data_IF_724936175724
#
_entry.id   IF_724936175724
#
_cell.length_a   1.000
_cell.length_b   1.000
_cell.length_c   1.000
_cell.angle_alpha   90.00
_cell.angle_beta   90.00
_cell.angle_gamma   90.00
#
_symmetry.space_group_name_H-M   'P 1'
#
loop_
_entity.id
_entity.type
_entity.pdbx_description
1 polymer ?
#
# COMPACT_ATOMS: atom_id res chain seq x y z
N UNK A 1 -1.36 -8.17 -26.75
CA UNK A 1 -0.93 -6.76 -26.59
C UNK A 1 -1.60 -6.07 -25.45
N UNK A 2 -1.28 -6.31 -24.55
CA UNK A 2 -1.87 -5.58 -22.91
C UNK A 2 -0.53 -4.88 -22.09
N UNK A 3 0.00 -3.97 -22.99
CA UNK A 3 1.22 -3.23 -22.39
C UNK A 3 1.27 -1.84 -21.63
N UNK A 4 0.67 -1.98 -20.40
CA UNK A 4 -0.03 -0.51 -19.59
C UNK A 4 0.62 -0.87 -18.00
N UNK A 5 1.72 -0.95 -17.71
CA UNK A 5 1.14 -1.61 -15.77
C UNK A 5 0.26 -0.93 -15.27
N UNK A 6 -0.61 -1.54 -14.67
CA UNK A 6 -1.76 -1.33 -14.10
C UNK A 6 -1.16 -0.32 -12.56
N UNK A 7 -1.77 0.92 -12.89
CA UNK A 7 -1.25 1.66 -11.00
C UNK A 7 -2.45 1.10 -10.60
N UNK A 8 -3.40 1.05 -10.45
CA UNK A 8 -4.55 1.04 -9.34
C UNK A 8 -4.01 0.01 -8.31
N UNK A 9 -4.03 -0.90 -8.73
CA UNK A 9 -3.33 -1.48 -6.88
C UNK A 9 -2.49 -0.65 -6.14
N UNK A 10 -1.57 0.05 -6.83
CA UNK A 10 -0.24 0.30 -5.98
C UNK A 10 -1.46 1.50 -5.31
N UNK A 11 -2.30 2.92 -6.15
CA UNK A 11 -3.32 3.97 -5.79
C UNK A 11 -4.02 3.45 -5.13
N UNK A 12 -4.79 1.55 -4.85
CA UNK A 12 -5.53 1.13 -4.11
C UNK A 12 -4.91 0.99 -2.63
N UNK A 13 -3.75 0.59 -2.44
CA UNK A 13 -3.15 0.12 -1.03
C UNK A 13 -2.65 1.77 -0.55
N UNK A 14 -2.40 2.86 -1.55
CA UNK A 14 -1.86 4.09 -1.09
C UNK A 14 -3.09 4.84 -0.61
N UNK A 15 -4.62 4.44 -1.10
CA UNK A 15 -5.65 5.18 -0.77
C UNK A 15 -6.13 4.62 0.97
N UNK A 16 -5.76 2.93 1.12
CA UNK A 16 -5.89 2.08 2.64
C UNK A 16 -4.70 3.15 3.62
N UNK A 17 -3.53 3.08 3.33
CA UNK A 17 -2.40 3.99 3.82
C UNK A 17 -3.17 5.48 4.19
N UNK A 18 -3.72 6.12 3.64
CA UNK A 18 -3.51 7.49 4.02
C UNK A 18 -5.36 7.59 4.56
N UNK A 19 -6.37 6.67 4.50
CA UNK A 19 -7.28 6.57 5.20
C UNK A 19 -6.68 6.08 6.50
N UNK A 20 -6.12 4.94 6.96
CA UNK A 20 -5.70 4.45 7.78
C UNK A 20 -5.04 5.29 8.83
N UNK A 21 -4.10 6.12 7.96
CA UNK A 21 -3.29 7.65 8.51
C UNK A 21 -4.00 8.47 8.89
N UNK A 22 -5.08 8.80 8.46
CA UNK A 22 -6.26 9.83 9.07
C UNK A 22 -7.06 9.75 10.29
N UNK A 23 -7.25 8.12 10.31
CA UNK A 23 -7.75 7.60 11.51
C UNK A 23 -7.26 7.42 12.82
N UNK A 24 -5.58 7.28 12.39
CA UNK A 24 -4.52 7.16 13.42
C UNK A 24 -4.37 8.62 14.19
N UNK A 25 -4.21 9.98 12.65
CA UNK A 25 -4.01 11.17 12.95
C UNK A 25 -5.02 11.70 14.31
N UNK A 26 -6.01 11.31 13.95
CA UNK A 26 -7.22 11.53 14.64
C UNK A 26 -7.08 11.28 16.15
N UNK A 27 -6.43 10.00 16.40
CA UNK A 27 -6.70 9.41 17.32
C UNK A 27 -7.05 8.54 19.06
N UNK A 28 -8.82 9.34 18.17
CA UNK A 28 -10.28 8.77 18.88
C UNK A 28 -10.68 7.64 18.34
N UNK A 29 -9.88 7.25 17.37
CA UNK A 29 -10.80 5.57 16.38
C UNK A 29 -11.77 5.52 16.18
N UNK A 30 -12.66 6.89 16.27
CA UNK A 30 -13.92 7.07 15.86
C UNK A 30 -13.87 7.55 14.88
N UNK A 31 -14.08 6.58 13.18
CA UNK A 31 -14.48 7.27 11.80
C UNK A 31 -14.96 8.90 11.87
N UNK A 32 -16.07 8.98 12.33
CA UNK A 32 -16.59 10.03 12.43
C UNK A 32 -15.85 11.50 12.95
N UNK A 33 -14.66 11.16 13.37
CA UNK A 33 -13.86 12.39 13.83
C UNK A 33 -12.40 12.58 13.26
N UNK A 34 -12.73 11.61 11.68
CA UNK A 34 -11.18 11.64 10.88
C UNK A 34 -12.27 11.94 9.78
N UNK A 35 -10.87 12.84 9.19
CA UNK A 35 -11.12 13.81 7.89
C UNK A 35 -9.97 13.38 6.99
N UNK A 36 -9.88 12.21 5.46
CA UNK A 36 -8.91 12.73 4.80
C UNK A 36 -8.69 13.84 3.96
N UNK A 37 -9.30 14.78 3.72
CA UNK A 37 -9.58 16.15 3.50
C UNK A 37 -8.52 16.93 4.19
N UNK A 38 -8.80 16.63 5.57
CA UNK A 38 -7.96 17.48 6.61
C UNK A 38 -6.66 16.82 6.96
N UNK A 39 -6.28 15.35 6.74
CA UNK A 39 -4.94 14.73 7.05
C UNK A 39 -4.14 15.01 5.64
N UNK A 40 -4.86 15.08 4.34
CA UNK A 40 -3.80 15.50 3.01
C UNK A 40 -3.88 16.50 3.12
N UNK A 41 -4.45 17.75 4.08
CA UNK A 41 -4.21 18.93 3.77
C UNK A 41 -2.54 19.11 4.76
N UNK A 42 -2.87 18.14 5.57
CA UNK A 42 -1.17 18.72 6.87
C UNK A 42 -0.35 17.95 6.24
N UNK A 43 -0.31 16.76 5.39
CA UNK A 43 0.64 15.73 5.08
C UNK A 43 0.73 15.92 3.59
N UNK A 44 0.69 17.13 2.97
CA UNK A 44 0.13 17.65 1.53
C UNK A 44 1.90 17.11 0.54
N UNK A 45 2.94 17.59 1.16
CA UNK A 45 4.22 17.16 0.66
C UNK A 45 4.95 16.08 0.51
N UNK A 46 4.21 15.06 1.67
CA UNK A 46 4.57 13.88 1.64
C UNK A 46 3.91 13.27 0.67
N UNK A 47 2.40 13.29 1.00
CA UNK A 47 2.14 12.54 -0.39
C UNK A 47 1.99 12.80 -1.63
N UNK A 48 2.49 14.29 -1.91
CA UNK A 48 3.04 14.77 -3.26
C UNK A 48 4.01 14.02 -3.66
N UNK A 49 5.12 13.79 -2.67
CA UNK A 49 6.49 13.09 -3.29
C UNK A 49 6.34 11.33 -3.20
N UNK A 50 4.97 10.71 -2.28
CA UNK A 50 4.90 9.38 -2.47
C UNK A 50 4.50 9.17 -3.85
N UNK A 51 3.43 9.77 -4.49
CA UNK A 51 2.80 10.26 -5.91
C UNK A 51 3.51 10.22 -6.61
N UNK A 52 4.92 10.99 -7.17
CA UNK A 52 5.80 11.54 -7.63
C UNK A 52 6.87 10.17 -7.97
N UNK A 53 6.91 9.54 -6.63
CA UNK A 53 7.23 8.09 -6.90
C UNK A 53 7.06 7.23 -6.87
N UNK A 54 5.96 7.23 -6.97
CA UNK A 54 4.94 5.99 -7.79
C UNK A 54 5.23 5.82 -9.16
N UNK A 55 4.94 7.50 -9.93
CA UNK A 55 5.08 7.84 -11.39
C UNK A 55 6.11 7.06 -11.75
N UNK A 56 7.55 7.71 -11.40
CA UNK A 56 8.86 7.41 -11.62
C UNK A 56 9.02 6.01 -11.54
N UNK A 57 8.91 5.17 -10.82
CA UNK A 57 9.03 3.83 -10.49
C UNK A 57 8.44 3.43 -11.67
N UNK A 58 7.03 3.27 -11.80
CA UNK A 58 5.75 2.46 -12.94
C UNK A 58 6.04 3.46 -13.85
N UNK A 59 6.93 4.49 -14.37
CA UNK A 59 7.10 4.98 -15.76
C UNK A 59 5.74 5.43 -16.11
N UNK A 60 4.68 5.70 -15.42
CA UNK A 60 3.62 5.73 -15.39
C UNK A 60 3.18 7.29 -16.42
N UNK A 61 2.60 6.89 -18.02
CA UNK A 61 2.58 8.11 -18.31
C UNK A 61 0.92 8.72 -17.90
N UNK A 62 1.11 10.47 -18.35
CA UNK A 62 -0.25 11.02 -17.73
C UNK A 62 -1.52 10.39 -17.77
N UNK A 63 -2.11 9.63 -18.54
CA UNK A 63 -3.23 8.80 -18.80
C UNK A 63 -3.40 7.73 -17.77
N UNK A 64 -2.71 7.23 -17.14
CA UNK A 64 -2.63 6.27 -16.36
C UNK A 64 -2.70 7.24 -15.24
N UNK A 65 -1.55 7.91 -14.95
CA UNK A 65 -2.13 8.90 -13.52
C UNK A 65 -3.41 9.95 -13.87
N UNK A 66 -4.16 10.29 -14.52
CA UNK A 66 -5.30 10.70 -14.46
C UNK A 66 -6.31 9.51 -13.79
N UNK A 67 -6.15 8.26 -14.63
CA UNK A 67 -7.14 7.02 -14.11
C UNK A 67 -6.78 7.03 -12.84
N UNK A 68 -5.62 6.55 -12.57
CA UNK A 68 -5.29 6.84 -10.86
C UNK A 68 -5.98 7.81 -9.69
N UNK A 69 -6.14 9.07 -10.60
CA UNK A 69 -6.54 9.85 -9.77
C UNK A 69 -7.99 10.24 -9.92
N UNK A 70 -8.43 9.74 -10.76
CA UNK A 70 -10.42 9.42 -11.06
C UNK A 70 -10.98 8.30 -9.77
N UNK A 71 -9.85 7.61 -9.47
CA UNK A 71 -10.12 6.31 -8.18
C UNK A 71 -10.51 7.41 -6.86
N UNK A 72 -10.20 8.67 -6.94
CA UNK A 72 -10.90 9.41 -5.54
C UNK A 72 -10.30 9.55 -4.27
N UNK A 73 -9.27 8.09 -3.85
CA UNK A 73 -8.94 7.90 -3.01
C UNK A 73 -7.41 9.28 -2.66
N UNK A 74 -7.09 10.07 -3.04
CA UNK A 74 -6.26 10.69 -2.51
C UNK A 74 -7.49 12.43 -2.76
N UNK A 75 -8.43 12.42 -2.45
CA UNK A 75 -9.40 13.55 -2.26
C UNK A 75 -10.08 13.56 -1.35
N UNK A 76 -10.81 14.58 -0.97
CA UNK A 76 -11.72 14.48 0.62
C UNK A 76 -12.81 13.89 0.15
N UNK A 77 -12.72 13.08 1.72
CA UNK A 77 -13.68 12.42 2.13
C UNK A 77 -13.64 11.74 3.23
N UNK A 78 -14.82 11.14 3.86
CA UNK A 78 -15.15 10.87 5.03
C UNK A 78 -14.38 9.17 5.37
N UNK A 79 -14.15 9.07 6.21
CA UNK A 79 -13.39 7.67 6.30
C UNK A 79 -14.75 7.12 7.21
N UNK A 80 -15.16 5.85 6.15
CA UNK A 80 -16.17 4.58 6.08
C UNK A 80 -15.63 3.36 6.74
N UNK A 81 -16.31 2.56 8.08
CA UNK A 81 -15.94 1.64 8.45
C UNK A 81 -15.85 0.56 7.38
N UNK A 82 -16.68 0.88 6.38
CA UNK A 82 -16.45 -0.68 5.72
C UNK A 82 -15.55 -0.38 4.48
N UNK A 83 -15.01 0.22 4.28
CA UNK A 83 -13.20 1.21 3.74
C UNK A 83 -12.75 0.05 4.48
N UNK A 84 -12.73 0.72 5.86
CA UNK A 84 -11.45 -0.03 7.10
C UNK A 84 -11.50 -1.48 7.29
N UNK A 85 -13.36 -1.83 6.86
CA UNK A 85 -13.07 -3.57 6.76
C UNK A 85 -12.79 -3.92 5.62
N UNK A 86 -12.74 -3.30 4.36
CA UNK A 86 -12.08 -3.52 2.98
C UNK A 86 -10.38 -3.54 3.33
N UNK A 87 -9.73 -2.33 3.79
CA UNK A 87 -8.33 -2.35 4.03
C UNK A 87 -8.07 -3.47 4.56
N UNK A 88 -8.54 -3.90 5.85
CA UNK A 88 -8.26 -4.55 6.81
C UNK A 88 -8.49 -6.54 6.18
N UNK A 89 -8.83 -6.91 4.87
CA UNK A 89 -9.14 -7.98 4.47
C UNK A 89 -10.35 -8.84 5.04
N UNK A 90 -11.04 -7.77 5.78
CA UNK A 90 -12.71 -8.44 6.39
C UNK A 90 -11.73 -9.21 8.26
N UNK A 91 -10.66 -8.44 8.56
CA UNK A 91 -10.23 -9.40 9.83
C UNK A 91 -10.95 -9.85 11.01
N UNK A 92 -11.93 -8.41 11.51
CA UNK A 92 -13.08 -8.11 12.35
C UNK A 92 -14.49 -8.58 11.75
N UNK A 93 -14.97 -9.53 10.15
CA UNK A 93 -16.12 -9.45 9.75
C UNK A 93 -16.42 -10.67 10.78
N UNK A 94 -17.47 -11.07 11.12
CA UNK A 94 -17.78 -11.97 11.92
C UNK A 94 -19.38 -11.93 10.82
N UNK A 95 -19.82 -12.58 10.26
CA UNK A 95 -21.17 -13.65 9.73
C UNK A 95 -22.53 -14.07 10.51
N UNK A 96 -22.89 -13.38 10.38
CA UNK A 96 -24.14 -14.11 11.39
C UNK A 96 -25.14 -14.41 10.72
N UNK A 97 -24.69 -15.02 9.60
CA UNK A 97 -25.56 -15.41 8.43
C UNK A 97 -25.97 -14.43 7.49
N UNK A 98 -26.36 -14.61 6.53
CA UNK A 98 -26.57 -13.96 4.97
C UNK A 98 -27.36 -13.37 5.21
N UNK A 99 -27.83 -11.90 5.97
CA UNK A 99 -28.70 -11.05 6.25
C UNK A 99 -28.45 -9.55 5.43
N UNK A 100 -28.99 -9.18 4.10
CA UNK A 100 -28.88 -7.89 3.59
C UNK A 100 -28.46 -6.60 4.79
N UNK A 101 -29.54 -6.58 6.00
CA UNK A 101 -29.36 -5.75 6.78
C UNK A 101 -28.36 -5.70 8.08
N UNK A 102 -27.51 -6.46 8.25
CA UNK A 102 -26.24 -7.20 9.26
C UNK A 102 -25.77 -5.87 9.87
N UNK A 103 -26.05 -5.38 10.70
CA UNK A 103 -25.82 -4.37 12.07
C UNK A 103 -24.33 -4.80 12.32
N UNK A 104 -24.08 -3.33 11.55
CA UNK A 104 -22.17 -3.07 11.17
C UNK A 104 -21.96 -2.51 12.08
N UNK A 105 -22.92 -1.76 13.44
CA UNK A 105 -22.22 -0.70 14.15
C UNK A 105 -21.41 -0.95 15.30
N UNK A 106 -21.55 -2.49 15.47
CA UNK A 106 -20.24 -3.10 16.25
C UNK A 106 -18.82 -2.67 15.58
N UNK A 107 -18.65 -2.73 14.25
CA UNK A 107 -17.54 -2.53 13.68
C UNK A 107 -16.99 -0.69 14.29
N UNK A 108 -18.09 -0.05 14.57
CA UNK A 108 -17.34 1.28 14.92
C UNK A 108 -17.13 1.75 16.29
N UNK A 109 -16.99 0.03 17.06
CA UNK A 109 -16.57 0.54 18.16
C UNK A 109 -14.37 0.39 18.34
N UNK A 110 -14.47 1.88 18.84
CA UNK A 110 -12.54 2.19 18.80
C UNK A 110 -11.85 1.16 19.12
N UNK A 111 -12.29 0.10 19.72
CA UNK A 111 -11.48 -1.23 19.56
C UNK A 111 -11.31 -2.11 18.54
N UNK A 112 -12.59 -2.32 17.94
CA UNK A 112 -12.61 -3.16 16.57
C UNK A 112 -11.78 -2.31 15.67
N UNK A 113 -12.37 -0.66 15.34
CA UNK A 113 -11.38 0.10 14.67
C UNK A 113 -10.11 0.04 14.64
N UNK A 114 -9.38 -0.18 15.95
CA UNK A 114 -8.22 -0.02 16.16
C UNK A 114 -7.42 -1.31 15.56
N UNK A 115 -8.01 -1.94 15.68
CA UNK A 115 -7.30 -3.75 15.29
C UNK A 115 -8.21 -3.70 13.68
N UNK A 116 -9.12 -3.29 12.79
CA UNK A 116 -8.92 -3.18 11.64
C UNK A 116 -8.05 -2.43 11.20
N UNK A 117 -7.67 -1.36 11.34
CA UNK A 117 -6.82 -0.18 11.20
C UNK A 117 -5.32 -1.24 11.21
N UNK A 118 -4.67 -1.22 12.42
CA UNK A 118 -3.76 -2.21 12.49
C UNK A 118 -3.42 -3.55 11.18
N UNK A 119 -3.95 -3.89 11.33
CA UNK A 119 -4.35 -4.99 10.37
C UNK A 119 -3.99 -4.61 8.96
N UNK A 120 -5.16 -3.66 8.71
CA UNK A 120 -5.07 -2.58 7.11
C UNK A 120 -3.80 -2.35 7.22
N UNK A 121 -2.55 -1.31 7.94
CA UNK A 121 -1.76 -0.66 8.02
C UNK A 121 -0.95 -1.76 7.70
N UNK A 122 -0.75 -2.81 8.08
CA UNK A 122 0.24 -4.07 7.39
C UNK A 122 -0.02 -4.48 6.20
N UNK A 123 -1.04 -4.81 5.68
CA UNK A 123 -1.62 -4.91 4.94
C UNK A 123 -1.69 -4.27 3.52
N UNK A 124 -2.10 -3.02 3.56
CA UNK A 124 -1.94 -1.89 2.63
C UNK A 124 -0.36 -1.77 2.85
N UNK A 125 0.44 -1.74 3.25
CA UNK A 125 1.93 -1.05 3.14
C UNK A 125 2.91 -2.30 2.61
N UNK A 126 1.98 -3.52 2.95
CA UNK A 126 2.78 -4.56 1.87
C UNK A 126 1.87 -5.03 0.75
N UNK A 127 1.35 -4.58 0.30
CA UNK A 127 0.38 -4.67 -1.21
C UNK A 127 0.89 -3.13 -2.01
N UNK A 128 1.32 -2.21 -1.44
CA UNK A 128 1.96 -1.10 -1.80
C UNK A 128 3.24 -1.40 -2.42
N UNK A 129 4.04 -1.97 -0.90
CA UNK A 129 5.62 -2.69 -1.66
C UNK A 129 5.36 -3.57 -2.72
N UNK A 130 4.51 -4.42 -2.74
CA UNK A 130 4.75 -5.23 -4.07
C UNK A 130 3.98 -4.52 -4.88
N UNK A 131 3.13 -3.99 -5.33
CA UNK A 131 2.61 -3.07 -6.34
C UNK A 131 3.63 -2.18 -6.96
N UNK A 132 4.68 -1.33 -6.00
CA UNK A 132 6.31 -1.00 -6.75
C UNK A 132 6.64 -1.51 -7.15
N UNK A 133 7.26 -3.13 -6.58
CA UNK A 133 8.20 -3.86 -7.16
C UNK A 133 7.51 -4.57 -8.39
N UNK A 134 6.34 -4.48 -8.71
CA UNK A 134 5.77 -5.54 -10.04
C UNK A 134 5.51 -4.03 -10.87
N UNK A 135 5.08 -2.75 -10.49
CA UNK A 135 5.49 -1.67 -11.85
C UNK A 135 6.69 -1.29 -12.03
N UNK A 136 7.62 -1.60 -11.21
CA UNK A 136 9.23 -1.42 -11.63
C UNK A 136 9.77 -2.08 -12.28
N UNK A 137 9.32 -3.62 -12.52
CA UNK A 137 9.26 -4.58 -13.20
C UNK A 137 9.25 -4.71 -14.40
N UNK A 138 7.70 -4.41 -14.35
CA UNK A 138 6.68 -3.95 -16.14
C UNK A 138 7.76 -2.78 -16.27
N UNK A 139 8.20 -1.85 -15.89
CA UNK A 139 8.53 -0.21 -16.65
C UNK A 139 10.09 -0.24 -16.80
N UNK A 140 11.35 -1.45 -16.47
CA UNK A 140 12.53 -1.92 -16.46
C UNK A 140 12.79 -3.60 -17.27
N UNK A 141 12.79 -3.17 -18.69
CA UNK A 141 13.24 -4.30 -19.38
C UNK A 141 14.88 -4.26 -19.25
N UNK A 142 15.76 -5.53 -18.94
CA UNK A 142 17.10 -5.89 -18.62
C UNK A 142 17.52 -6.23 -17.85
N UNK A 143 17.59 -7.38 -17.12
CA UNK A 143 18.34 -7.59 -15.45
C UNK A 143 19.57 -7.18 -15.76
N UNK A 144 19.89 -6.21 -14.46
CA UNK A 144 21.36 -5.82 -14.00
C UNK A 144 21.48 -3.94 -14.36
N UNK A 145 20.70 -3.75 -14.75
CA UNK A 145 21.04 -2.34 -15.47
C UNK A 145 19.71 -0.62 -14.96
N UNK A 146 20.21 -0.37 -13.85
CA UNK A 146 19.10 0.79 -13.24
C UNK A 146 18.42 0.33 -11.94
N UNK A 147 18.80 -1.12 -11.11
CA UNK A 147 17.64 -1.59 -10.49
C UNK A 147 18.23 -0.71 -8.98
N UNK A 148 19.29 0.18 -9.06
CA UNK A 148 19.87 0.90 -7.67
C UNK A 148 18.92 2.49 -7.58
N UNK A 149 18.97 2.86 -8.46
CA UNK A 149 18.33 4.42 -8.15
C UNK A 149 16.57 4.24 -8.19
N UNK A 150 15.81 2.87 -8.78
CA UNK A 150 14.14 2.60 -8.86
C UNK A 150 13.89 2.01 -7.40
N UNK A 151 15.29 1.11 -6.80
CA UNK A 151 15.23 0.59 -5.20
C UNK A 151 15.03 1.92 -4.35
N UNK A 152 16.02 2.82 -4.53
CA UNK A 152 16.21 3.65 -3.58
C UNK A 152 15.04 4.45 -3.40
N UNK A 153 14.41 4.53 -4.68
CA UNK A 153 12.66 5.39 -4.24
C UNK A 153 11.94 4.80 -4.07
N UNK A 154 11.58 3.73 -4.24
CA UNK A 154 10.71 2.26 -3.81
C UNK A 154 11.19 2.55 -1.94
N UNK A 155 12.54 2.71 -1.86
CA UNK A 155 12.92 2.64 -0.17
C UNK A 155 12.05 4.12 0.25
N UNK A 156 12.39 5.05 -0.38
CA UNK A 156 12.20 6.96 0.05
C UNK A 156 10.60 6.73 0.27
N UNK A 157 9.94 5.75 -0.91
CA UNK A 157 8.17 6.00 -0.78
C UNK A 157 7.88 4.79 0.46
N UNK A 158 8.25 4.04 0.74
CA UNK A 158 8.19 3.32 1.94
C UNK A 158 8.22 3.59 2.74
N UNK A 159 9.42 4.52 3.40
CA UNK A 159 9.71 4.92 4.62
C UNK A 159 8.45 6.12 4.66
N UNK A 160 7.89 6.79 3.76
CA UNK A 160 7.15 7.87 4.00
C UNK A 160 5.81 7.28 4.25
N UNK A 161 5.51 6.38 3.62
CA UNK A 161 3.94 5.34 4.06
C UNK A 161 3.81 5.26 4.51
N UNK A 162 5.08 3.93 5.63
CA UNK A 162 5.11 3.57 7.22
C UNK A 162 4.57 4.86 8.33
N UNK A 163 5.32 6.27 7.78
CA UNK A 163 5.20 7.54 8.49
C UNK A 163 4.00 8.26 8.15
N UNK A 164 2.96 8.06 6.74
CA UNK A 164 2.08 8.26 7.01
C UNK A 164 1.03 7.38 7.89
N UNK A 165 1.06 6.10 7.61
CA UNK A 165 0.00 5.24 8.25
C UNK A 165 0.33 5.29 9.72
N UNK A 166 1.41 5.88 10.69
CA UNK A 166 1.64 5.42 11.86
C UNK A 166 3.15 6.02 12.20
N UNK A 167 3.29 7.26 12.66
CA UNK A 167 4.15 8.16 13.04
C UNK A 167 4.90 7.46 14.40
N UNK A 168 4.14 6.86 15.29
CA UNK A 168 4.80 6.20 16.32
C UNK A 168 5.94 5.12 15.73
N UNK A 169 5.76 4.34 15.04
CA UNK A 169 6.96 4.02 14.85
C UNK A 169 6.87 2.48 14.95
N UNK A 170 5.09 1.86 14.56
CA UNK A 170 4.98 0.25 15.01
C UNK A 170 5.28 -0.05 13.65
N UNK A 171 5.13 0.34 12.49
CA UNK A 171 5.01 0.42 11.14
C UNK A 171 6.12 0.58 10.72
N UNK A 172 7.26 -0.19 10.22
CA UNK A 172 8.70 -0.22 10.14
C UNK A 172 9.20 -0.50 8.43
N UNK A 173 9.72 0.01 7.57
CA UNK A 173 10.53 -0.28 6.31
C UNK A 173 10.87 -1.84 6.11
N UNK A 174 11.37 -2.31 7.43
CA UNK A 174 12.21 -3.61 7.42
C UNK A 174 11.23 -4.67 7.77
N UNK A 175 10.21 -3.87 8.88
CA UNK A 175 8.86 -5.05 8.94
C UNK A 175 8.00 -5.25 7.98
N UNK A 176 8.08 -4.36 6.85
CA UNK A 176 6.87 -4.34 5.81
C UNK A 176 7.31 -4.98 5.21
N UNK A 177 8.96 -4.92 4.54
CA UNK A 177 9.97 -5.81 3.61
C UNK A 177 9.94 -7.22 3.71
N UNK A 178 10.23 -7.41 5.33
CA UNK A 178 9.89 -8.93 5.59
C UNK A 178 8.42 -9.16 5.57
N UNK A 179 7.73 -8.75 5.55
CA UNK A 179 6.13 -9.33 5.60
C UNK A 179 5.63 -9.69 4.01
N UNK A 180 6.30 -8.57 3.19
CA UNK A 180 6.04 -8.90 1.81
C UNK A 180 7.11 -10.00 1.13
N UNK A 181 8.33 -10.49 1.59
CA UNK A 181 9.21 -11.56 1.49
C UNK A 181 8.14 -12.76 1.56
N UNK A 182 7.65 -12.97 3.19
CA UNK A 182 6.53 -13.84 3.35
C UNK A 182 5.18 -14.24 2.41
N UNK A 183 4.77 -13.14 2.44
CA UNK A 183 3.24 -12.88 1.57
C UNK A 183 3.47 -13.17 0.10
N UNK A 184 4.25 -12.32 -0.60
CA UNK A 184 4.23 -12.56 -2.22
C UNK A 184 5.15 -13.23 -2.79
N UNK A 185 6.30 -13.14 -2.53
CA UNK A 185 7.29 -14.19 -3.04
C UNK A 185 7.56 -15.39 -3.04
N UNK A 186 6.88 -16.48 -2.10
CA UNK A 186 7.05 -17.73 -2.19
C UNK A 186 6.02 -18.71 -3.13
N UNK A 187 4.85 -17.90 -3.36
CA UNK A 187 3.46 -17.87 -4.51
C UNK A 187 4.27 -17.31 -5.59
N UNK A 188 5.05 -16.64 -6.08
CA UNK A 188 5.70 -16.22 -7.08
C UNK A 188 6.89 -16.91 -8.07
N UNK A 189 7.90 -16.73 -6.83
CA UNK A 189 8.81 -17.90 -7.14
C UNK A 189 9.15 -19.07 -7.58
N UNK A 190 7.77 -19.57 -7.14
CA UNK A 190 7.43 -21.18 -7.26
C UNK A 190 8.00 -21.46 -8.65
N UNK A 191 8.74 -22.58 -8.63
CA UNK A 191 9.03 -23.39 -10.32
C UNK A 191 8.15 -23.79 -10.95
N UNK A 192 6.57 -23.81 -10.68
CA UNK A 192 5.68 -24.33 -11.05
C UNK A 192 4.66 -23.05 -11.30
N UNK A 193 4.80 -21.78 -10.51
CA UNK A 193 3.90 -20.69 -10.61
C UNK A 193 3.62 -20.25 -12.44
N UNK A 194 3.02 -19.61 -12.68
CA UNK A 194 2.90 -19.39 -13.99
C UNK A 194 3.60 -17.91 -14.19
N UNK A 195 4.25 -17.63 -13.55
CA UNK A 195 4.33 -16.14 -13.58
C UNK A 195 5.94 -16.12 -15.01
N UNK A 196 6.33 -15.80 -15.46
CA UNK A 196 7.33 -15.49 -16.60
C UNK A 196 8.84 -15.37 -15.96
N UNK A 197 9.68 -16.37 -15.88
CA UNK A 197 11.19 -16.13 -15.55
C UNK A 197 11.48 -14.92 -15.32
N UNK A 198 11.68 -13.93 -16.55
CA UNK A 198 11.80 -12.49 -16.24
C UNK A 198 11.16 -11.80 -15.16
N UNK A 199 9.76 -11.74 -14.97
CA UNK A 199 9.14 -11.28 -13.57
C UNK A 199 10.22 -12.00 -12.65
N UNK A 200 9.91 -13.16 -12.79
CA UNK A 200 10.67 -14.06 -10.73
C UNK A 200 11.77 -12.91 -11.24
N UNK A 201 12.81 -12.90 -11.51
CA UNK A 201 14.38 -12.78 -12.03
C UNK A 201 14.41 -11.33 -11.62
N UNK A 202 13.32 -10.45 -12.02
CA UNK A 202 13.08 -8.73 -11.58
C UNK A 202 12.78 -8.70 -10.02
N UNK A 203 11.76 -9.93 -9.37
CA UNK A 203 11.52 -9.67 -8.24
C UNK A 203 12.88 -10.36 -6.78
N UNK A 204 13.55 -11.04 -7.80
CA UNK A 204 14.44 -12.03 -6.86
C UNK A 204 15.81 -10.46 -6.80
N UNK A 205 15.80 -9.73 -7.74
CA UNK A 205 16.48 -8.42 -7.57
C UNK A 205 16.01 -7.04 -7.11
N UNK A 206 14.93 -7.15 -6.66
CA UNK A 206 14.46 -6.21 -6.10
C UNK A 206 14.60 -6.64 -4.35
N UNK A 207 14.31 -7.98 -4.06
CA UNK A 207 14.57 -8.42 -2.86
C UNK A 207 15.87 -8.31 -2.54
N UNK A 208 16.90 -8.78 -2.84
CA UNK A 208 18.36 -8.75 -2.83
C UNK A 208 18.86 -7.11 -2.28
N UNK A 209 18.33 -5.70 -3.31
CA UNK A 209 18.77 -4.69 -3.03
C UNK A 209 17.20 -3.64 -2.32
N UNK A 210 16.52 -4.36 -1.72
CA UNK A 210 15.66 -3.76 -0.99
C UNK A 210 16.01 -3.94 0.44
N UNK A 211 16.70 -5.33 0.54
CA UNK A 211 17.23 -6.16 1.88
C UNK A 211 18.70 -5.37 2.33
N UNK A 212 19.41 -4.98 1.63
CA UNK A 212 20.42 -4.24 1.72
C UNK A 212 20.31 -2.54 2.24
N UNK A 213 18.87 -2.14 1.77
CA UNK A 213 18.52 -0.46 2.16
C UNK A 213 17.82 -0.77 3.08
N UNK A 214 16.85 -1.75 3.49
CA UNK A 214 16.22 -1.62 4.65
C UNK A 214 16.00 -2.30 5.90
N UNK A 215 17.44 -3.18 5.60
CA UNK A 215 18.14 -3.91 7.01
C UNK A 215 19.27 -3.30 7.34
N UNK A 216 19.15 -3.10 8.60
CA UNK A 216 20.06 -2.83 9.04
C UNK A 216 21.30 -3.59 9.22
N UNK A 217 22.65 -3.13 8.86
CA UNK A 217 23.52 -4.61 9.44
C UNK A 217 24.05 -5.09 10.81
#
# INVERSE_FOLDING_TARGET
MRSGSDARPVFAALGGVVEIGALTHAGTWRPADASVGDFLALRRDEVTRVVAGIQAVGRFGGSVMAEAHELGYLRDHPVDVRSLLLWSAGVTWVPQGWQPSEDLSYLEEPQVVRRMCRMGADLQLTHLLDGLVAAGVAAGVEAGVGVPDTTDEIASILRIACELVDGAGRNTPEGVFRMWRVAHLPGLLDPNAAAPEWVKAGHRAYDEELERLLTPM
#
